data_IF_711331421833
#
_entry.id   IF_711331421833
#
_cell.length_a   1.000
_cell.length_b   1.000
_cell.length_c   1.000
_cell.angle_alpha   90.00
_cell.angle_beta   90.00
_cell.angle_gamma   90.00
#
_symmetry.space_group_name_H-M   'P 1'
#
loop_
_entity.id
_entity.type
_entity.pdbx_description
1 polymer ?
#
# COMPACT_ATOMS: atom_id res chain seq x y z
N UNK A 1 4.07 -13.13 14.27
CA UNK A 1 2.91 -12.97 14.38
C UNK A 1 2.50 -11.83 14.70
N UNK A 2 2.98 -11.13 15.65
CA UNK A 2 2.56 -10.00 15.99
C UNK A 2 2.13 -8.89 15.05
N UNK A 3 2.49 -8.91 13.50
CA UNK A 3 2.08 -7.76 12.80
C UNK A 3 0.98 -8.48 11.50
N UNK A 4 0.56 -9.71 12.11
CA UNK A 4 -0.89 -10.28 11.95
C UNK A 4 -1.78 -9.86 12.28
N UNK A 5 -1.41 -10.41 13.58
CA UNK A 5 -2.53 -10.06 14.76
C UNK A 5 -3.12 -8.42 15.08
N UNK A 6 -1.85 -7.73 14.94
CA UNK A 6 -1.86 -5.86 15.51
C UNK A 6 -3.22 -5.37 13.69
N UNK A 7 -2.86 -6.17 12.68
CA UNK A 7 -3.72 -5.59 11.48
C UNK A 7 -5.32 -6.69 11.49
N UNK A 8 -5.19 -7.70 12.11
CA UNK A 8 -6.39 -8.17 12.32
C UNK A 8 -6.90 -7.38 13.49
N UNK A 9 -6.42 -6.91 14.14
CA UNK A 9 -7.32 -6.09 15.46
C UNK A 9 -7.47 -4.43 15.17
N UNK A 10 -6.73 -4.26 14.58
CA UNK A 10 -7.01 -2.80 13.19
C UNK A 10 -8.27 -3.13 12.33
N UNK A 11 -9.08 -4.23 11.99
CA UNK A 11 -10.15 -3.93 11.20
C UNK A 11 -9.47 -3.96 9.89
N UNK A 12 -8.31 -4.44 9.54
CA UNK A 12 -7.76 -4.43 8.30
C UNK A 12 -7.75 -5.44 7.32
N UNK A 13 -8.23 -6.59 8.18
CA UNK A 13 -7.79 -8.01 7.64
C UNK A 13 -9.03 -8.50 8.72
N UNK A 14 -9.81 -9.52 8.04
CA UNK A 14 -11.06 -10.76 8.68
C UNK A 14 -10.70 -11.83 8.35
N UNK A 15 -10.99 -12.72 10.04
CA UNK A 15 -10.47 -14.17 9.27
C UNK A 15 -12.27 -14.63 8.63
N UNK A 16 -11.69 -15.72 7.59
CA UNK A 16 -12.19 -16.18 6.73
C UNK A 16 -11.61 -18.22 6.53
N UNK A 17 -12.90 -18.46 5.86
CA UNK A 17 -13.00 -19.69 5.26
C UNK A 17 -13.62 -19.92 3.97
N UNK A 18 -14.07 -18.78 3.44
CA UNK A 18 -14.29 -18.71 2.28
C UNK A 18 -13.29 -17.77 1.41
N UNK A 19 -13.07 -18.25 0.17
CA UNK A 19 -12.23 -17.93 -0.61
C UNK A 19 -11.80 -19.42 -1.54
N UNK A 20 -11.63 -19.04 -3.26
CA UNK A 20 -11.07 -19.79 -3.74
C UNK A 20 -9.59 -20.45 -3.83
N UNK A 21 -8.77 -19.65 -3.01
CA UNK A 21 -7.41 -19.58 -3.39
C UNK A 21 -6.93 -19.04 -1.85
N UNK A 22 -5.59 -19.90 -1.68
CA UNK A 22 -4.61 -19.35 -0.66
C UNK A 22 -3.42 -19.11 -1.21
N UNK A 23 -2.79 -17.76 -0.58
CA UNK A 23 -1.70 -17.42 -1.30
C UNK A 23 -0.44 -17.09 0.03
N UNK A 24 1.00 -17.13 -0.17
CA UNK A 24 1.72 -17.43 0.49
C UNK A 24 1.91 -16.14 0.83
N UNK A 25 2.01 -15.86 1.97
CA UNK A 25 2.04 -14.79 2.23
C UNK A 25 3.29 -14.30 3.11
N UNK A 26 4.54 -13.90 2.59
CA UNK A 26 6.13 -13.60 3.39
C UNK A 26 6.20 -12.58 4.09
N UNK A 27 6.93 -13.12 5.46
CA UNK A 27 7.33 -12.11 6.27
C UNK A 27 8.56 -11.58 6.04
N UNK A 28 8.93 -10.13 5.78
CA UNK A 28 9.92 -9.56 5.43
C UNK A 28 10.50 -8.71 7.13
N UNK A 29 11.79 -8.81 7.26
CA UNK A 29 12.06 -7.99 8.15
C UNK A 29 12.49 -6.62 7.14
N UNK A 30 11.71 -5.15 8.07
CA UNK A 30 12.01 -3.55 7.72
C UNK A 30 13.21 -3.29 9.04
N UNK A 31 13.47 -3.74 9.77
CA UNK A 31 14.36 -3.44 10.89
C UNK A 31 14.65 -4.76 12.18
N UNK A 32 15.86 -4.38 12.61
CA UNK A 32 16.22 -5.47 13.34
C UNK A 32 14.93 -6.29 14.52
N UNK A 33 14.07 -5.04 14.98
CA UNK A 33 12.68 -5.16 15.68
C UNK A 33 11.73 -5.44 15.08
N UNK A 34 11.27 -4.67 13.73
CA UNK A 34 10.20 -5.03 13.20
C UNK A 34 10.03 -5.66 11.86
N UNK A 35 9.02 -6.59 11.59
CA UNK A 35 8.83 -7.05 10.30
C UNK A 35 7.35 -7.01 9.34
N UNK A 36 7.53 -7.10 8.39
CA UNK A 36 5.96 -6.84 7.95
C UNK A 36 5.69 -8.18 6.52
N UNK A 37 4.22 -8.30 6.48
CA UNK A 37 3.74 -9.04 5.29
C UNK A 37 3.83 -8.40 4.39
N UNK A 38 4.40 -9.88 3.09
CA UNK A 38 4.13 -8.89 1.85
C UNK A 38 3.06 -9.35 1.18
N UNK A 39 2.21 -9.07 0.28
CA UNK A 39 1.43 -9.83 -0.34
C UNK A 39 1.92 -9.53 -1.59
N UNK A 40 2.27 -10.67 -2.06
CA UNK A 40 2.55 -10.58 -3.70
C UNK A 40 1.24 -10.92 -4.46
N UNK A 41 1.33 -10.09 -5.47
CA UNK A 41 -0.10 -10.00 -6.59
C UNK A 41 0.43 -10.19 -7.80
N UNK A 42 1.39 -10.59 -8.09
CA UNK A 42 2.14 -10.56 -9.75
C UNK A 42 1.28 -11.43 -10.38
N UNK A 43 0.34 -12.66 -9.97
CA UNK A 43 -0.57 -13.35 -10.38
C UNK A 43 -1.86 -13.32 -10.58
N UNK A 44 -2.01 -12.18 -9.98
CA UNK A 44 -3.40 -11.83 -9.87
C UNK A 44 -3.87 -10.44 -10.62
N UNK A 45 -2.91 -9.51 -10.72
CA UNK A 45 -2.52 -8.38 -11.15
C UNK A 45 -2.71 -7.73 -13.05
N UNK A 46 -2.41 -8.94 -13.30
CA UNK A 46 -2.76 -8.73 -14.99
C UNK A 46 -4.42 -9.12 -15.30
N UNK A 47 -4.62 -10.32 -14.43
CA UNK A 47 -6.45 -10.27 -14.35
C UNK A 47 -7.22 -9.25 -13.84
N UNK A 48 -6.92 -8.31 -13.05
CA UNK A 48 -7.49 -7.19 -12.78
C UNK A 48 -7.82 -5.87 -13.57
N UNK A 49 -8.96 -5.32 -13.07
CA UNK A 49 -9.52 -4.19 -14.50
C UNK A 49 -8.56 -2.91 -13.52
N UNK A 50 -7.11 -2.30 -15.00
CA UNK A 50 -6.75 -1.43 -14.67
C UNK A 50 -7.90 -0.25 -14.16
N UNK A 51 -7.37 0.48 -13.60
CA UNK A 51 -7.71 1.75 -13.45
C UNK A 51 -7.61 2.59 -14.49
N UNK A 52 -9.02 3.72 -14.87
CA UNK A 52 -8.84 4.89 -15.81
C UNK A 52 -7.66 6.41 -15.53
N UNK A 53 -7.53 6.22 -14.21
CA UNK A 53 -6.95 7.45 -13.51
C UNK A 53 -5.06 6.61 -13.76
N UNK A 54 -4.46 7.26 -14.58
CA UNK A 54 -3.11 7.67 -14.61
C UNK A 54 -2.30 8.68 -13.62
N UNK A 55 -1.21 8.12 -13.30
CA UNK A 55 -0.21 9.32 -12.89
C UNK A 55 0.54 8.92 -13.76
N UNK A 56 0.89 11.00 -14.64
CA UNK A 56 1.92 11.18 -15.32
C UNK A 56 3.81 10.61 -14.72
N UNK A 57 4.41 10.15 -15.80
CA UNK A 57 5.66 9.43 -14.86
C UNK A 57 6.57 10.46 -14.66
N UNK A 58 6.99 10.27 -13.75
CA UNK A 58 8.41 11.11 -13.31
C UNK A 58 9.36 11.55 -14.54
N UNK A 59 9.44 13.04 -14.91
CA UNK A 59 9.50 13.91 -13.54
C UNK A 59 8.19 14.67 -13.97
N UNK A 60 7.46 14.72 -15.00
CA UNK A 60 6.49 15.39 -15.22
C UNK A 60 5.80 15.75 -14.36
N UNK A 61 5.56 15.82 -13.33
CA UNK A 61 4.96 16.44 -11.64
C UNK A 61 5.21 17.85 -11.95
N UNK A 62 6.89 17.61 -11.54
CA UNK A 62 7.32 18.53 -10.89
C UNK A 62 7.65 20.05 -11.99
N UNK A 63 7.38 19.56 -13.28
CA UNK A 63 7.22 20.43 -14.31
C UNK A 63 6.14 21.12 -14.33
N UNK A 64 4.82 20.09 -13.95
CA UNK A 64 3.30 20.55 -14.06
C UNK A 64 3.70 21.56 -13.01
N UNK A 65 3.37 21.07 -11.83
CA UNK A 65 3.58 21.96 -10.68
C UNK A 65 5.33 21.81 -10.11
N UNK A 66 6.11 23.25 -10.40
CA UNK A 66 7.21 23.00 -9.82
C UNK A 66 7.31 23.60 -8.73
N UNK A 67 8.27 23.22 -7.89
CA UNK A 67 8.46 23.44 -6.13
C UNK A 67 8.62 24.96 -6.43
N UNK A 68 8.15 25.28 -4.86
CA UNK A 68 7.79 26.67 -4.97
C UNK A 68 8.87 27.53 -4.51
N UNK A 69 9.39 28.54 -4.94
CA UNK A 69 10.58 29.58 -4.72
C UNK A 69 11.04 29.73 -3.82
N UNK A 70 9.97 29.31 -2.72
CA UNK A 70 10.13 29.65 -1.07
C UNK A 70 11.46 29.16 -0.59
N UNK A 71 12.20 29.14 0.17
CA UNK A 71 13.01 28.89 1.06
C UNK A 71 12.33 27.37 2.11
N UNK A 72 10.80 27.45 2.23
CA UNK A 72 10.13 26.85 2.91
C UNK A 72 9.07 25.94 2.33
N UNK A 73 8.94 24.55 2.09
CA UNK A 73 7.92 23.81 1.99
C UNK A 73 7.20 23.01 3.08
N UNK A 74 6.17 22.77 3.05
CA UNK A 74 5.70 21.32 3.79
C UNK A 74 5.53 20.44 2.62
N UNK A 75 6.15 19.31 3.48
CA UNK A 75 5.63 17.98 2.18
C UNK A 75 4.50 16.98 3.79
N UNK A 76 3.31 17.08 3.11
CA UNK A 76 2.47 15.99 4.03
C UNK A 76 2.34 14.16 3.37
N UNK A 77 2.52 13.61 4.52
CA UNK A 77 2.57 12.18 4.06
C UNK A 77 1.81 11.40 4.68
N UNK A 78 0.98 11.49 3.88
CA UNK A 78 -0.64 10.51 4.40
C UNK A 78 -0.10 8.61 4.40
N UNK A 79 0.30 8.84 5.65
CA UNK A 79 1.02 7.23 5.70
C UNK A 79 -0.26 6.17 6.32
N UNK A 80 -0.08 5.28 5.82
CA UNK A 80 -0.60 4.36 5.46
C UNK A 80 -1.92 4.06 4.94
N UNK A 81 -1.83 5.07 3.56
CA UNK A 81 -2.93 6.06 3.17
C UNK A 81 -3.88 4.20 2.67
N UNK A 82 -3.34 3.49 2.14
CA UNK A 82 -4.09 2.22 1.52
C UNK A 82 -4.84 1.67 2.30
N UNK A 83 -5.07 1.46 3.64
CA UNK A 83 -5.77 0.93 5.01
C UNK A 83 -6.78 1.89 5.14
N UNK A 84 -6.52 3.07 4.84
CA UNK A 84 -7.67 4.47 5.11
C UNK A 84 -8.97 4.50 3.75
N UNK A 85 -8.78 3.56 2.70
CA UNK A 85 -9.90 3.43 1.62
C UNK A 85 -10.68 2.07 2.32
N UNK A 86 -11.85 2.18 2.17
CA UNK A 86 -12.75 1.15 2.45
C UNK A 86 -12.71 0.36 0.90
N UNK A 87 -13.08 -0.63 1.22
CA UNK A 87 -13.52 -1.95 0.15
C UNK A 87 -15.10 -1.76 -0.24
N UNK A 88 -15.16 -0.66 -1.20
CA UNK A 88 -16.43 -0.67 -2.13
C UNK A 88 -16.69 -2.11 -2.24
#
# INVERSE_FOLDING_TARGET
>A
RGAVASVLQAGFIKKTTEGSYLYPIPVVPKTSANSRFVLDCSDLVPALPSSRFRLPPLPRPLQICPLPRSPFFTKVDLKEAFYHFGRS
#
